data_IF_968176868015
#
_entry.id   IF_968176868015
#
_cell.length_a   1.000
_cell.length_b   1.000
_cell.length_c   1.000
_cell.angle_alpha   90.00
_cell.angle_beta   90.00
_cell.angle_gamma   90.00
#
_symmetry.space_group_name_H-M   'P 1'
#
loop_
_entity.id
_entity.type
_entity.pdbx_description
1 polymer ?
#
# COMPACT_ATOMS: atom_id res chain seq x y z
N UNK A 1 3.70 4.99 3.92
CA UNK A 1 4.59 3.26 3.30
C UNK A 1 3.72 2.81 2.29
N UNK A 2 2.24 3.25 2.15
CA UNK A 2 1.29 2.87 1.04
C UNK A 2 1.99 3.50 -0.40
N UNK A 3 2.52 4.40 -0.70
CA UNK A 3 3.22 5.06 -1.41
C UNK A 3 3.98 4.78 -1.88
N UNK A 4 5.11 4.34 -0.72
CA UNK A 4 6.23 3.73 -1.66
C UNK A 4 6.05 2.23 -2.08
N UNK A 5 4.93 1.31 -1.50
CA UNK A 5 4.47 0.01 -2.55
C UNK A 5 3.50 0.32 -3.50
N UNK A 6 2.98 1.26 -3.97
CA UNK A 6 2.74 1.33 -5.03
C UNK A 6 3.61 2.42 -6.18
N UNK A 7 5.19 2.44 -6.01
CA UNK A 7 5.51 3.49 -6.91
C UNK A 7 6.37 2.31 -7.85
N UNK A 8 6.44 0.86 -7.58
CA UNK A 8 7.27 0.00 -8.27
C UNK A 8 6.50 -0.44 -9.35
N UNK A 9 5.57 0.05 -9.55
CA UNK A 9 3.86 0.11 -10.71
C UNK A 9 4.52 0.50 -11.96
N UNK A 10 4.63 1.91 -11.33
CA UNK A 10 5.19 2.71 -12.45
C UNK A 10 7.13 2.54 -13.06
N UNK A 11 7.31 2.69 -11.99
CA UNK A 11 9.10 2.15 -12.13
C UNK A 11 9.28 0.64 -13.26
N UNK A 12 8.24 -0.35 -13.23
CA UNK A 12 8.72 -1.21 -13.98
C UNK A 12 8.26 -0.87 -15.29
N UNK A 13 6.85 -0.36 -15.38
CA UNK A 13 6.84 0.50 -16.98
C UNK A 13 7.83 1.41 -17.44
N UNK A 14 8.20 2.01 -16.43
CA UNK A 14 9.78 2.90 -16.71
C UNK A 14 10.93 2.37 -17.40
N UNK A 15 11.13 1.43 -16.64
CA UNK A 15 12.23 0.67 -17.05
C UNK A 15 12.23 -0.37 -18.23
N UNK A 16 10.82 -0.25 -18.45
CA UNK A 16 10.77 -1.35 -19.62
C UNK A 16 10.64 -0.69 -21.07
N UNK A 17 10.62 0.64 -20.53
CA UNK A 17 10.71 1.24 -21.61
C UNK A 17 11.75 1.59 -21.77
N UNK A 18 12.63 2.13 -21.36
CA UNK A 18 13.81 2.41 -20.92
C UNK A 18 14.91 1.72 -20.07
N UNK A 19 15.60 0.62 -20.56
CA UNK A 19 15.98 -0.60 -19.91
C UNK A 19 17.63 0.27 -19.74
N UNK A 20 17.72 0.91 -20.29
CA UNK A 20 19.79 1.67 -19.99
C UNK A 20 19.81 2.88 -18.76
N UNK A 21 18.51 2.98 -18.22
CA UNK A 21 17.80 4.78 -17.26
C UNK A 21 18.47 3.82 -16.16
N UNK A 22 19.58 4.94 -16.09
CA UNK A 22 20.04 4.57 -14.20
C UNK A 22 19.09 5.41 -13.16
N UNK A 23 18.31 4.36 -12.15
CA UNK A 23 17.58 5.02 -11.36
C UNK A 23 18.19 4.60 -9.95
N UNK A 24 17.65 5.47 -9.26
CA UNK A 24 18.05 5.57 -7.30
C UNK A 24 16.86 6.26 -7.25
N UNK A 25 16.63 5.04 -6.22
CA UNK A 25 15.35 5.02 -5.30
C UNK A 25 15.38 5.35 -3.79
N UNK A 26 15.26 7.21 -3.23
CA UNK A 26 15.47 7.18 -2.18
C UNK A 26 14.54 6.91 -1.29
N UNK A 27 14.82 6.01 -0.29
CA UNK A 27 13.77 5.34 0.71
C UNK A 27 14.30 5.11 1.45
N UNK A 28 13.59 4.66 2.38
CA UNK A 28 14.04 4.03 3.58
C UNK A 28 14.61 2.80 3.85
N UNK A 29 15.74 2.13 4.18
CA UNK A 29 16.36 0.82 4.38
C UNK A 29 14.84 -0.51 3.95
N UNK A 30 14.23 -0.48 4.95
CA UNK A 30 12.97 -1.62 4.98
C UNK A 30 12.30 -1.53 4.20
N UNK A 31 11.94 -0.71 3.22
CA UNK A 31 11.06 -1.07 1.50
C UNK A 31 12.15 -1.30 0.27
N UNK A 32 12.76 -1.25 0.36
CA UNK A 32 14.03 -2.16 -0.51
C UNK A 32 13.41 -3.15 -1.01
N UNK A 33 12.80 -3.88 -0.13
CA UNK A 33 12.11 -5.34 -0.82
C UNK A 33 10.89 -4.91 -1.93
N UNK A 34 10.56 -3.48 -1.80
CA UNK A 34 9.42 -3.15 -2.27
C UNK A 34 9.55 -3.67 -4.00
N UNK A 35 10.69 -2.75 -4.03
CA UNK A 35 11.46 -2.92 -5.65
C UNK A 35 12.31 -4.34 -6.00
N UNK A 36 11.82 -5.49 -5.38
CA UNK A 36 12.50 -6.90 -6.00
C UNK A 36 12.47 -7.11 -7.57
N UNK A 37 13.20 -7.91 -8.26
CA UNK A 37 13.27 -7.38 -9.87
C UNK A 37 13.00 -6.56 -10.40
N UNK A 38 13.65 -5.16 -9.81
CA UNK A 38 14.08 -3.98 -10.93
C UNK A 38 15.62 -3.28 -10.47
N UNK A 39 16.09 -3.84 -11.50
CA UNK A 39 17.80 -2.85 -11.60
C UNK A 39 17.60 -1.16 -10.95
N UNK A 40 17.63 -1.07 -9.54
CA UNK A 40 17.61 0.52 -9.11
C UNK A 40 18.52 0.57 -8.20
N UNK A 41 19.07 1.36 -8.32
CA UNK A 41 19.84 2.22 -6.89
C UNK A 41 19.43 2.75 -5.41
N UNK A 42 19.55 2.23 -4.63
CA UNK A 42 19.11 2.89 -2.78
C UNK A 42 19.82 3.95 -2.50
N UNK A 43 18.94 4.91 -2.71
CA UNK A 43 20.16 6.53 -1.44
C UNK A 43 18.96 6.00 -0.28
N UNK A 44 19.95 5.80 0.39
CA UNK A 44 19.10 5.25 1.88
C UNK A 44 18.45 6.87 3.02
N UNK A 45 17.40 7.23 3.10
CA UNK A 45 16.96 8.34 4.21
C UNK A 45 16.32 7.68 5.23
N UNK A 46 17.09 8.43 6.27
CA UNK A 46 17.17 8.16 7.74
C UNK A 46 16.13 9.15 8.30
N UNK A 47 14.95 9.05 8.05
CA UNK A 47 13.97 10.26 8.44
C UNK A 47 14.60 10.29 9.89
N UNK A 48 14.27 9.47 11.12
CA UNK A 48 14.43 9.81 12.18
C UNK A 48 15.92 9.21 13.15
N UNK A 49 16.84 9.83 12.32
CA UNK A 49 18.05 10.32 12.15
C UNK A 49 18.63 11.63 11.63
N UNK A 50 19.93 11.18 10.42
CA UNK A 50 20.51 12.12 10.01
C UNK A 50 19.50 12.69 9.09
N UNK A 51 18.56 12.71 8.56
CA UNK A 51 17.70 12.86 7.65
C UNK A 51 16.72 13.93 8.03
N UNK A 52 16.23 14.49 9.59
CA UNK A 52 15.31 14.40 10.26
C UNK A 52 14.99 15.96 9.98
N UNK A 53 16.29 16.89 9.64
CA UNK A 53 16.46 18.51 9.64
C UNK A 53 16.57 18.88 8.33
N UNK A 54 16.47 20.11 7.74
CA UNK A 54 16.40 20.99 6.19
C UNK A 54 18.43 20.56 6.09
N UNK A 55 18.98 20.68 6.97
CA UNK A 55 20.72 20.46 6.86
C UNK A 55 20.63 18.88 6.47
N UNK A 56 19.92 18.07 6.72
CA UNK A 56 20.08 16.92 6.63
C UNK A 56 19.70 16.55 4.81
N UNK A 57 18.80 16.85 5.06
CA UNK A 57 18.07 16.72 3.68
C UNK A 57 19.35 17.41 2.19
N UNK A 58 19.92 18.37 3.19
CA UNK A 58 20.47 19.61 2.27
C UNK A 58 21.71 18.51 2.06
N UNK A 59 22.17 17.52 2.70
CA UNK A 59 23.29 16.09 2.59
C UNK A 59 22.64 15.62 1.51
N UNK A 60 21.44 14.91 1.67
CA UNK A 60 21.05 13.79 1.13
C UNK A 60 21.14 14.06 -0.46
N UNK A 61 20.66 15.72 -0.71
CA UNK A 61 20.66 15.95 -2.18
C UNK A 61 22.40 16.49 -2.30
N UNK A 62 23.11 16.54 -1.52
CA UNK A 62 24.80 16.68 -2.14
C UNK A 62 24.98 15.04 -2.40
N UNK A 63 24.52 14.32 -1.50
CA UNK A 63 25.01 12.91 -1.95
C UNK A 63 24.30 12.18 -3.63
N UNK A 64 23.07 12.78 -3.65
CA UNK A 64 22.17 12.21 -5.11
C UNK A 64 23.40 13.18 -6.02
N UNK A 65 23.47 14.00 -6.32
CA UNK A 65 24.37 14.69 -6.82
C UNK A 65 25.51 14.09 -7.29
N UNK A 66 27.12 13.99 -6.17
CA UNK A 66 28.03 13.16 -6.00
C UNK A 66 27.55 11.86 -6.69
N UNK A 67 26.34 10.89 -6.51
CA UNK A 67 26.20 10.10 -7.50
C UNK A 67 25.84 10.06 -9.38
N UNK A 68 25.63 11.56 -9.47
CA UNK A 68 25.96 11.79 -10.92
C UNK A 68 24.04 11.99 -11.51
N UNK A 69 23.08 12.34 -10.30
CA UNK A 69 21.85 12.43 -10.85
C UNK A 69 21.51 13.40 -11.73
N UNK A 70 21.18 13.45 -12.51
CA UNK A 70 20.57 14.69 -13.38
C UNK A 70 19.20 14.69 -13.66
N UNK A 71 18.55 14.06 -13.27
CA UNK A 71 17.04 14.71 -12.72
C UNK A 71 16.37 13.85 -11.34
N UNK A 72 14.99 14.29 -11.32
CA UNK A 72 14.61 14.07 -10.13
C UNK A 72 13.21 14.34 -9.98
N UNK A 73 12.56 12.90 -9.71
CA UNK A 73 10.93 12.99 -9.93
C UNK A 73 10.41 12.75 -8.49
N UNK A 74 9.74 13.78 -8.02
CA UNK A 74 9.04 13.89 -6.20
C UNK A 74 8.11 13.57 -6.73
N UNK A 75 7.82 12.11 -6.27
CA UNK A 75 6.59 11.51 -6.47
C UNK A 75 6.09 11.65 -4.40
N UNK A 76 6.39 12.58 -3.67
CA UNK A 76 6.17 12.40 -2.64
C UNK A 76 5.26 13.55 -2.52
N UNK A 77 5.77 14.77 -2.51
CA UNK A 77 5.36 16.13 -2.32
C UNK A 77 5.22 16.35 -1.16
N UNK A 78 6.22 16.13 -0.11
CA UNK A 78 6.26 16.84 1.30
C UNK A 78 7.31 17.78 1.64
N UNK A 79 6.85 18.21 2.71
CA UNK A 79 8.04 19.44 3.18
C UNK A 79 9.50 19.16 2.88
N UNK A 80 10.00 17.93 3.58
CA UNK A 80 11.00 17.09 3.17
C UNK A 80 11.87 17.43 2.38
N UNK A 81 10.66 16.52 0.68
CA UNK A 81 11.02 16.49 -0.45
C UNK A 81 11.23 17.27 -1.15
N UNK A 82 10.22 18.81 -0.67
CA UNK A 82 10.59 19.65 -0.60
C UNK A 82 12.03 20.78 -0.87
N UNK A 83 12.74 20.89 0.06
CA UNK A 83 14.05 20.83 0.87
C UNK A 83 15.02 20.34 -0.39
N UNK A 84 14.71 18.54 -0.49
CA UNK A 84 15.36 17.81 -1.39
C UNK A 84 15.46 18.79 -2.56
N UNK A 85 14.05 19.02 -3.55
CA UNK A 85 14.12 19.72 -4.93
C UNK A 85 14.70 21.03 -4.69
N UNK A 86 14.41 21.75 -4.06
CA UNK A 86 14.86 22.96 -3.99
C UNK A 86 16.45 22.89 -4.09
N UNK A 87 17.56 22.17 -2.87
CA UNK A 87 18.87 21.79 -3.44
C UNK A 87 19.28 21.74 -4.69
N UNK A 88 18.55 20.69 -5.31
CA UNK A 88 18.72 19.95 -6.28
C UNK A 88 18.17 21.01 -7.79
N UNK A 89 17.78 21.91 -7.73
CA UNK A 89 16.92 22.84 -8.67
C UNK A 89 17.94 24.45 -8.51
N UNK A 90 18.75 24.27 -7.48
CA UNK A 90 20.16 25.56 -7.14
C UNK A 90 21.32 24.56 -7.85
N UNK A 91 21.37 23.58 -7.99
CA UNK A 91 22.87 23.29 -9.09
C UNK A 91 22.31 22.52 -10.22
N UNK A 92 21.35 23.26 -10.49
CA UNK A 92 20.43 23.24 -12.14
C UNK A 92 20.21 22.14 -12.50
N UNK A 93 19.37 21.06 -11.79
CA UNK A 93 19.44 19.36 -11.77
C UNK A 93 17.61 19.67 -11.80
N UNK A 94 17.04 18.96 -13.12
CA UNK A 94 15.74 19.11 -12.94
C UNK A 94 14.73 18.19 -12.38
N UNK A 95 14.07 18.61 -11.65
CA UNK A 95 12.76 18.34 -10.98
C UNK A 95 11.46 18.44 -11.60
N UNK A 96 10.80 17.19 -11.36
CA UNK A 96 9.28 16.91 -11.76
C UNK A 96 8.79 17.12 -10.31
N UNK A 97 7.42 17.36 -10.22
CA UNK A 97 6.64 16.97 -8.63
C UNK A 97 5.16 16.34 -9.15
N UNK A 98 4.84 15.29 -8.19
CA UNK A 98 3.57 14.92 -8.55
C UNK A 98 2.44 15.74 -8.61
N UNK A 99 1.70 15.61 -9.23
CA UNK A 99 0.06 16.37 -8.34
C UNK A 99 -0.47 15.35 -7.45
N UNK A 100 -0.91 15.44 -6.63
CA UNK A 100 -1.53 14.09 -5.86
C UNK A 100 -2.76 14.21 -5.90
N UNK A 101 -3.88 15.71 -7.00
CA UNK A 101 -5.07 15.88 -6.97
C UNK A 101 -5.97 16.22 -6.18
N UNK A 102 -5.37 17.10 -4.96
CA UNK A 102 -5.46 17.73 -3.93
C UNK A 102 -6.89 18.72 -3.82
N UNK A 103 -7.50 18.86 -4.82
CA UNK A 103 -8.54 19.50 -5.24
C UNK A 103 -9.49 18.97 -5.66
N UNK A 104 -9.30 17.54 -6.39
CA UNK A 104 -10.21 17.00 -6.88
C UNK A 104 -10.52 15.81 -5.74
N UNK A 105 -9.54 15.63 -4.81
CA UNK A 105 -10.29 14.78 -3.56
C UNK A 105 -10.71 15.50 -2.23
N UNK A 106 -10.56 16.75 -1.96
CA UNK A 106 -11.57 17.77 -1.43
C UNK A 106 -12.88 17.78 -2.25
N UNK A 107 -12.86 17.99 -3.18
CA UNK A 107 -14.33 18.12 -3.99
C UNK A 107 -15.06 16.41 -3.85
N UNK A 108 -14.27 15.83 -4.02
CA UNK A 108 -14.50 14.35 -3.73
C UNK A 108 -15.46 13.96 -1.92
N UNK A 109 -14.60 14.43 -1.25
CA UNK A 109 -15.25 14.17 0.06
C UNK A 109 -16.83 15.38 0.37
N UNK A 110 -16.98 16.40 0.05
CA UNK A 110 -18.53 16.83 -0.38
C UNK A 110 -19.36 15.83 -1.34
N UNK A 111 -19.12 15.22 -1.98
CA UNK A 111 -19.78 14.35 -3.05
C UNK A 111 -21.20 13.38 -2.14
N UNK A 112 -20.70 13.29 -1.29
CA UNK A 112 -20.89 12.05 -0.36
C UNK A 112 -21.20 10.56 -1.09
N UNK A 113 -20.03 10.40 -1.31
CA UNK A 113 -19.50 9.34 -2.24
C UNK A 113 -20.60 8.94 -3.64
N UNK A 114 -20.98 9.97 -4.34
CA UNK A 114 -21.01 10.19 -5.63
C UNK A 114 -19.99 10.89 -7.12
N UNK A 115 -19.05 9.89 -6.98
CA UNK A 115 -18.00 10.74 -7.75
C UNK A 115 -17.39 9.99 -8.93
N UNK A 116 -16.98 10.30 -9.76
CA UNK A 116 -16.20 9.60 -10.83
C UNK A 116 -14.45 8.89 -10.02
N UNK A 117 -14.22 7.98 -10.13
CA UNK A 117 -12.81 7.78 -10.20
C UNK A 117 -12.27 8.53 -10.68
N UNK A 118 -11.26 9.01 -9.52
CA UNK A 118 -9.89 9.66 -9.33
C UNK A 118 -8.93 9.19 -10.10
N UNK A 119 -7.98 9.48 -10.50
CA UNK A 119 -6.68 9.45 -11.22
C UNK A 119 -5.63 8.74 -10.21
N UNK A 120 -5.66 7.38 -10.47
CA UNK A 120 -4.89 6.58 -9.74
C UNK A 120 -3.37 6.87 -9.37
N UNK A 121 -3.33 7.08 -7.88
CA UNK A 121 -1.65 7.53 -7.27
C UNK A 121 -0.85 6.62 -8.95
N UNK A 122 -0.77 5.35 -9.16
CA UNK A 122 0.34 4.75 -9.94
C UNK A 122 0.50 5.79 -11.28
N UNK A 123 -0.67 5.97 -12.03
CA UNK A 123 -0.71 6.90 -13.06
C UNK A 123 -0.44 8.36 -12.68
N UNK A 124 -0.34 8.87 -11.51
CA UNK A 124 0.18 10.02 -11.16
C UNK A 124 1.82 10.12 -11.08
N UNK A 125 2.25 8.63 -10.58
CA UNK A 125 3.75 8.54 -10.48
C UNK A 125 4.22 8.43 -12.09
N UNK A 126 3.67 7.64 -13.28
CA UNK A 126 4.19 7.47 -14.26
C UNK A 126 3.98 9.13 -15.36
N UNK A 127 2.92 10.21 -15.08
CA UNK A 127 3.44 11.79 -15.19
C UNK A 127 4.02 12.30 -14.56
N UNK A 128 4.73 11.89 -13.48
CA UNK A 128 6.29 12.18 -13.14
C UNK A 128 7.62 12.75 -14.15
N UNK A 129 7.43 11.19 -14.24
CA UNK A 129 8.37 10.33 -15.26
C UNK A 129 7.99 11.36 -16.14
N UNK A 130 6.82 11.23 -17.14
CA UNK A 130 6.55 12.00 -18.53
C UNK A 130 7.03 13.41 -18.43
N UNK A 131 6.82 14.01 -17.01
CA UNK A 131 6.90 15.89 -17.14
C UNK A 131 8.59 15.80 -17.00
N UNK A 132 9.29 14.99 -16.87
CA UNK A 132 10.99 14.96 -17.30
C UNK A 132 11.50 14.37 -18.74
N UNK A 133 10.12 14.22 -19.53
CA UNK A 133 10.33 13.75 -21.09
C UNK A 133 10.36 12.30 -21.34
N UNK A 134 9.97 11.20 -20.72
CA UNK A 134 10.15 9.77 -20.44
C UNK A 134 8.32 9.31 -21.45
N UNK A 135 8.49 9.13 -22.13
CA UNK A 135 7.06 8.49 -22.90
C UNK A 135 7.08 7.54 -23.10
N UNK A 136 6.08 6.79 -22.30
CA UNK A 136 5.79 4.99 -21.65
C UNK A 136 4.06 5.00 -21.15
N UNK A 137 3.66 3.85 -22.02
CA UNK A 137 1.84 3.33 -21.07
C UNK A 137 1.99 3.06 -19.73
N UNK A 138 1.06 3.72 -19.34
CA UNK A 138 0.59 3.47 -17.68
C UNK A 138 0.81 1.40 -17.71
N UNK A 139 1.11 1.19 -16.55
CA UNK A 139 1.71 0.06 -16.20
C UNK A 139 0.32 -0.90 -16.39
N UNK A 140 0.83 -2.24 -16.66
CA UNK A 140 -0.14 -3.13 -16.63
C UNK A 140 0.23 -4.06 -15.26
N UNK A 141 -1.03 -4.49 -14.27
CA UNK A 141 -1.23 -4.87 -13.19
C UNK A 141 0.22 -6.07 -13.27
N UNK A 142 0.72 -6.48 -12.16
CA UNK A 142 1.62 -7.49 -11.64
C UNK A 142 1.00 -8.72 -12.26
N UNK A 143 2.64 -9.54 -12.60
CA UNK A 143 2.39 -10.99 -13.01
C UNK A 143 2.72 -11.13 -11.54
N UNK A 144 2.03 -12.75 -11.13
CA UNK A 144 2.38 -13.57 -9.82
C UNK A 144 3.91 -13.87 -9.99
N UNK A 145 4.87 -13.56 -9.05
CA UNK A 145 6.41 -13.94 -8.77
C UNK A 145 6.37 -15.28 -8.68
N UNK A 146 7.55 -15.91 -9.03
CA UNK A 146 7.95 -17.60 -7.94
C UNK A 146 8.81 -16.85 -6.75
N UNK A 147 8.11 -16.56 -5.91
CA UNK A 147 8.90 -16.69 -4.21
C UNK A 147 8.93 -18.12 -3.52
N UNK A 148 10.25 -17.67 -2.86
CA UNK A 148 10.38 -18.99 -1.86
C UNK A 148 9.00 -18.83 -1.03
N UNK A 149 8.70 -20.05 -0.56
CA UNK A 149 7.57 -19.77 0.74
C UNK A 149 8.12 -19.86 2.24
N UNK A 150 8.30 -18.81 2.54
CA UNK A 150 8.39 -19.15 4.25
C UNK A 150 7.95 -19.66 5.29
N UNK A 151 6.46 -20.35 4.52
CA UNK A 151 5.77 -20.87 5.34
C UNK A 151 6.01 -22.60 5.13
N UNK A 152 6.38 -23.04 4.30
CA UNK A 152 6.89 -24.24 3.35
C UNK A 152 6.13 -24.63 2.92
N UNK A 153 6.18 -26.01 2.48
CA UNK A 153 5.40 -26.33 1.33
C UNK A 153 3.22 -25.89 1.27
N UNK A 154 3.07 -25.57 0.17
CA UNK A 154 1.89 -25.06 0.55
C UNK A 154 0.50 -26.22 0.24
N UNK A 155 -0.21 -26.05 1.12
CA UNK A 155 -1.43 -27.37 1.07
C UNK A 155 -2.38 -26.45 1.29
N UNK A 156 -3.50 -26.98 0.65
CA UNK A 156 -5.34 -26.60 0.51
C UNK A 156 -5.06 -25.00 0.54
N UNK A 157 -6.28 -24.48 0.82
CA UNK A 157 -6.41 -22.60 0.64
C UNK A 157 -6.02 -22.03 1.57
N UNK A 158 -5.27 -20.73 1.43
CA UNK A 158 -4.16 -19.79 2.25
C UNK A 158 -5.11 -18.84 2.07
N UNK A 159 -5.73 -18.12 3.44
CA UNK A 159 -6.19 -16.84 3.52
C UNK A 159 -5.22 -16.02 4.30
N UNK A 160 -4.59 -14.57 3.56
CA UNK A 160 -4.27 -13.67 4.69
C UNK A 160 -5.65 -12.47 5.49
N UNK A 161 -4.85 -12.25 6.28
CA UNK A 161 -6.11 -11.00 6.69
C UNK A 161 -5.29 -10.06 7.32
N UNK A 162 -5.47 -8.61 6.87
CA UNK A 162 -4.57 -7.24 7.09
C UNK A 162 -5.58 -6.21 7.85
N UNK A 163 -6.03 -6.58 8.93
CA UNK A 163 -7.24 -5.74 9.71
C UNK A 163 -6.85 -4.31 10.22
N UNK A 164 -5.25 -4.07 10.11
CA UNK A 164 -5.01 -2.59 10.80
C UNK A 164 -4.93 -1.76 9.58
N UNK A 165 -5.12 -0.66 10.05
CA UNK A 165 -4.26 0.37 9.53
C UNK A 165 -3.14 1.47 10.20
N UNK A 166 -2.79 2.44 9.92
CA UNK A 166 -2.65 3.65 10.70
C UNK A 166 -3.29 4.92 11.22
N UNK A 167 -5.15 4.47 10.72
CA UNK A 167 -5.77 5.64 11.50
C UNK A 167 -7.07 4.76 11.70
N UNK A 168 -8.15 5.28 12.71
CA UNK A 168 -8.65 4.19 12.67
C UNK A 168 -10.19 4.42 12.25
N UNK A 169 -9.95 4.93 11.60
CA UNK A 169 -11.33 5.05 10.12
C UNK A 169 -10.76 3.70 9.25
N UNK A 170 -9.83 2.96 9.13
CA UNK A 170 -9.12 2.24 8.07
C UNK A 170 -9.15 1.17 8.60
N UNK A 171 -9.11 0.63 10.13
CA UNK A 171 -9.03 -0.32 10.99
C UNK A 171 -9.94 -0.72 10.95
N UNK A 172 -10.27 -2.22 10.85
CA UNK A 172 -11.69 -3.01 11.24
C UNK A 172 -11.57 -3.25 12.42
N UNK A 173 -13.21 -2.58 12.89
CA UNK A 173 -13.12 -2.87 14.30
C UNK A 173 -13.08 -4.20 15.21
N UNK A 174 -12.32 -4.63 16.23
CA UNK A 174 -12.14 -5.64 16.82
C UNK A 174 -12.77 -6.85 16.86
N UNK A 175 -14.24 -6.55 17.21
CA UNK A 175 -15.43 -7.43 17.47
C UNK A 175 -15.67 -8.37 16.10
N UNK A 176 -15.97 -7.41 14.90
CA UNK A 176 -15.84 -7.80 13.72
C UNK A 176 -14.43 -8.80 13.20
N UNK A 177 -13.13 -8.09 13.75
CA UNK A 177 -12.19 -8.91 13.51
C UNK A 177 -12.17 -10.28 14.08
N UNK A 178 -12.35 -10.44 15.11
CA UNK A 178 -12.50 -11.52 15.72
C UNK A 178 -13.81 -12.42 15.15
N UNK A 179 -14.39 -11.94 15.20
CA UNK A 179 -15.90 -12.93 14.26
C UNK A 179 -15.20 -13.16 12.44
N UNK A 180 -14.11 -12.48 12.02
CA UNK A 180 -13.78 -13.00 11.04
C UNK A 180 -12.97 -13.61 10.89
N UNK A 181 -12.11 -13.92 11.72
CA UNK A 181 -11.09 -14.85 11.75
C UNK A 181 -11.43 -15.93 12.11
N UNK A 182 -12.63 -16.10 13.15
CA UNK A 182 -13.22 -17.62 13.08
C UNK A 182 -14.07 -17.86 12.18
N UNK A 183 -14.58 -17.26 11.41
CA UNK A 183 -15.14 -17.68 10.25
C UNK A 183 -14.06 -18.22 9.36
N UNK A 184 -13.16 -17.27 8.82
CA UNK A 184 -12.31 -18.19 7.79
C UNK A 184 -11.27 -19.17 8.67
N UNK A 185 -11.13 -19.21 9.93
CA UNK A 185 -10.42 -20.83 10.35
C UNK A 185 -11.75 -21.41 10.24
N UNK A 186 -12.83 -21.86 10.37
CA UNK A 186 -13.16 -22.67 9.99
C UNK A 186 -13.54 -23.03 8.60
N UNK A 187 -12.94 -22.65 7.43
CA UNK A 187 -12.92 -22.65 6.19
C UNK A 187 -12.21 -23.06 4.88
N UNK A 188 -11.24 -22.51 5.98
CA UNK A 188 -9.73 -22.44 4.69
C UNK A 188 -8.58 -23.04 5.63
N UNK A 189 -7.74 -23.72 5.65
CA UNK A 189 -6.68 -24.45 5.56
C UNK A 189 -5.66 -24.54 6.28
N UNK A 190 -5.35 -22.82 6.10
CA UNK A 190 -4.53 -21.88 6.69
C UNK A 190 -5.01 -20.22 6.60
N UNK A 191 -4.49 -19.44 8.05
CA UNK A 191 -5.09 -17.96 7.95
C UNK A 191 -3.82 -17.06 8.78
N UNK A 192 -3.47 -16.21 7.78
CA UNK A 192 -2.08 -15.42 8.35
C UNK A 192 -2.63 -14.58 8.77
N UNK A 193 -2.01 -13.71 9.94
CA UNK A 193 -3.01 -12.52 10.40
C UNK A 193 -1.49 -11.74 10.69
N UNK A 194 -1.59 -10.16 9.48
CA UNK A 194 -1.02 -9.75 8.94
C UNK A 194 -0.58 -8.03 10.19
N UNK A 195 0.80 -7.49 10.53
CA UNK A 195 0.38 -6.85 11.20
C UNK A 195 1.39 -6.63 11.96
N UNK A 196 1.25 -5.31 12.74
CA UNK A 196 2.79 -4.74 12.98
C UNK A 196 2.84 -5.12 14.98
N UNK A 197 3.84 -4.59 15.84
CA UNK A 197 4.00 -4.60 16.94
C UNK A 197 3.17 -4.71 17.36
N UNK A 198 3.05 -4.32 18.93
CA UNK A 198 1.88 -3.78 20.03
C UNK A 198 0.22 -4.24 20.20
N UNK A 199 -0.44 -3.70 20.02
CA UNK A 199 -1.94 -3.79 20.34
C UNK A 199 -1.92 -4.99 18.88
N UNK A 200 -1.45 -4.54 17.60
CA UNK A 200 -1.54 -5.70 16.57
C UNK A 200 -1.71 -7.09 16.72
N UNK A 201 0.15 -6.95 16.98
CA UNK A 201 0.78 -8.37 17.66
C UNK A 201 0.00 -8.98 19.08
N UNK A 202 -0.66 -8.38 19.65
CA UNK A 202 -1.49 -8.62 20.76
C UNK A 202 -2.97 -9.42 20.39
N UNK A 203 -3.62 -9.06 19.69
CA UNK A 203 -4.56 -9.41 18.67
C UNK A 203 -4.40 -10.57 17.86
N UNK A 204 -3.26 -10.76 17.55
CA UNK A 204 -2.91 -11.88 16.41
C UNK A 204 -2.39 -13.11 16.92
N UNK A 205 -1.55 -13.23 18.10
CA UNK A 205 -0.88 -13.78 18.79
C UNK A 205 -2.39 -14.72 20.02
N UNK A 206 -3.25 -13.97 20.15
CA UNK A 206 -4.27 -14.31 21.11
C UNK A 206 -5.16 -15.16 20.21
N UNK A 207 -5.75 -14.61 18.34
CA UNK A 207 -6.40 -15.47 17.55
C UNK A 207 -5.56 -16.20 17.15
N UNK A 208 -3.95 -16.79 17.07
CA UNK A 208 -3.46 -17.85 16.70
C UNK A 208 -3.76 -18.77 18.19
N UNK A 209 -3.67 -18.23 19.40
CA UNK A 209 -4.04 -19.43 20.20
C UNK A 209 -5.54 -20.13 20.25
N UNK A 210 -6.19 -19.40 19.89
CA UNK A 210 -7.24 -19.87 19.71
C UNK A 210 -8.15 -20.61 18.73
N UNK A 211 -7.14 -20.78 17.41
CA UNK A 211 -7.40 -21.55 16.37
C UNK A 211 -6.48 -22.26 15.75
N UNK A 212 -5.98 -23.83 15.47
CA UNK A 212 -4.91 -24.03 15.23
C UNK A 212 -4.19 -24.06 13.87
N UNK A 213 -5.12 -23.32 13.36
CA UNK A 213 -4.74 -23.11 11.55
C UNK A 213 -4.48 -22.05 11.27
N UNK A 214 -4.69 -20.61 12.59
CA UNK A 214 -4.39 -19.53 12.20
C UNK A 214 -2.84 -19.38 12.52
N UNK A 215 -2.12 -18.40 12.27
CA UNK A 215 -0.83 -17.74 12.25
C UNK A 215 -0.67 -16.61 12.50
N UNK A 216 -0.29 -16.19 13.62
CA UNK A 216 0.34 -13.98 13.74
C UNK A 216 1.81 -14.13 13.12
N UNK A 217 1.89 -13.48 12.25
CA UNK A 217 3.06 -13.75 11.35
C UNK A 217 4.32 -12.33 12.19
N UNK A 218 3.78 -11.99 13.07
CA UNK A 218 4.86 -10.71 13.44
C UNK A 218 5.85 -11.77 14.71
N UNK A 219 7.23 -11.01 14.05
CA UNK A 219 8.47 -11.56 15.06
C UNK A 219 8.67 -13.21 13.83
N UNK A 220 7.61 -13.64 12.90
CA UNK A 220 7.96 -15.14 12.71
C UNK A 220 8.58 -14.84 11.11
N UNK A 221 7.82 -13.72 10.34
CA UNK A 221 8.58 -13.77 8.91
C UNK A 221 9.29 -12.27 9.27
N UNK A 222 10.25 -11.94 8.51
CA UNK A 222 10.89 -10.83 8.23
C UNK A 222 9.66 -9.72 7.17
N UNK A 223 10.00 -8.51 7.61
CA UNK A 223 9.05 -7.95 6.20
C UNK A 223 9.14 -8.05 4.42
N UNK A 224 10.03 -8.55 4.21
CA UNK A 224 10.58 -9.08 2.70
C UNK A 224 10.13 -10.41 3.22
N UNK A 225 10.02 -11.27 3.59
CA UNK A 225 9.03 -12.90 3.88
C UNK A 225 7.59 -12.52 3.84
N UNK A 226 6.89 -11.51 4.53
CA UNK A 226 5.48 -10.74 3.91
C UNK A 226 5.29 -11.09 2.90
N UNK A 227 5.80 -10.68 2.02
CA UNK A 227 5.62 -10.05 0.52
C UNK A 227 5.64 -11.82 -0.31
N UNK A 228 6.93 -12.45 0.37
CA UNK A 228 7.06 -13.76 -0.62
C UNK A 228 5.99 -14.53 0.07
N UNK A 229 5.06 -14.56 1.61
CA UNK A 229 3.68 -15.30 1.94
C UNK A 229 2.73 -14.89 1.09
N UNK A 230 2.78 -14.08 1.04
CA UNK A 230 1.44 -12.87 0.39
C UNK A 230 1.63 -13.48 -1.10
N UNK A 231 2.31 -14.23 -1.95
CA UNK A 231 2.53 -14.78 -3.08
C UNK A 231 2.17 -15.99 -3.26
N UNK A 232 1.84 -16.70 -2.25
CA UNK A 232 1.33 -17.73 -1.73
C UNK A 232 0.13 -18.17 -1.26
N UNK A 233 -0.49 -16.51 -0.98
CA UNK A 233 -2.04 -16.59 -0.43
C UNK A 233 -2.53 -16.89 -1.65
N UNK A 234 -4.03 -17.52 -1.45
CA UNK A 234 -5.32 -17.07 -2.51
C UNK A 234 -5.77 -16.29 -2.53
N UNK A 235 -6.10 -15.56 -1.67
CA UNK A 235 -6.85 -14.35 -1.26
C UNK A 235 -5.87 -13.77 0.14
N UNK A 236 -6.06 -12.50 0.06
CA UNK A 236 -5.89 -11.42 1.26
C UNK A 236 -6.89 -10.44 1.46
N UNK A 237 -7.51 -10.48 2.52
CA UNK A 237 -8.50 -9.72 3.21
C UNK A 237 -7.71 -8.27 3.57
N UNK A 238 -7.33 -7.48 3.26
CA UNK A 238 -7.01 -6.11 3.87
C UNK A 238 -8.24 -4.78 3.60
N UNK A 239 -7.56 -3.96 4.70
CA UNK A 239 -8.32 -2.36 4.70
C UNK A 239 -7.47 -1.89 3.75
N UNK A 240 -7.98 -0.43 3.56
CA UNK A 240 -7.16 0.81 2.97
C UNK A 240 -5.33 1.32 3.76
N UNK A 241 -4.67 -0.08 3.11
CA UNK A 241 -3.74 -0.25 4.05
C UNK A 241 -2.63 -0.35 3.50
N UNK A 242 -1.27 -0.61 3.70
CA UNK A 242 -0.21 -1.13 3.01
C UNK A 242 -0.08 -2.65 2.58
N UNK A 243 -0.58 -2.74 3.66
CA UNK A 243 -0.79 -4.90 2.97
C UNK A 243 -1.26 -5.05 1.83
N UNK A 244 -2.63 -4.16 1.21
CA UNK A 244 -3.24 -3.98 -0.05
C UNK A 244 -2.08 -3.88 -1.25
N UNK A 245 -1.36 -2.95 -0.74
CA UNK A 245 -0.55 -1.99 -2.03
C UNK A 245 0.43 -3.59 -2.06
N UNK A 246 0.92 -4.32 -1.06
CA UNK A 246 1.84 -5.28 -1.09
C UNK A 246 0.97 -6.46 -1.78
N UNK A 247 0.08 -7.07 -1.50
CA UNK A 247 -0.43 -8.02 -2.26
C UNK A 247 -0.80 -8.14 -3.60
N UNK A 248 -0.94 -6.49 -4.06
CA UNK A 248 -0.98 -6.04 -5.39
C UNK A 248 0.59 -6.27 -6.19
N UNK A 249 1.53 -6.43 -5.24
CA UNK A 249 3.18 -5.89 -5.86
C UNK A 249 3.18 -7.60 -6.60
N UNK A 250 2.40 -8.68 -5.61
CA UNK A 250 3.17 -9.97 -5.75
C UNK A 250 1.52 -10.84 -6.49
N UNK A 251 0.77 -9.78 -7.13
CA UNK A 251 -0.41 -10.08 -7.70
C UNK A 251 -1.12 -11.51 -6.81
N UNK A 252 -1.10 -10.66 -5.94
CA UNK A 252 -2.33 -11.73 -4.94
C UNK A 252 -3.52 -11.36 -5.21
N UNK A 253 -4.38 -12.07 -5.28
CA UNK A 253 -6.10 -11.50 -5.06
C UNK A 253 -6.60 -10.72 -3.89
N UNK A 254 -7.27 -9.46 -3.92
CA UNK A 254 -7.54 -8.98 -2.54
C UNK A 254 -9.14 -8.69 -2.57
N UNK A 255 -9.57 -8.61 -1.06
CA UNK A 255 -10.71 -8.60 -0.73
C UNK A 255 -10.47 -7.01 0.31
N UNK A 256 -10.73 -6.17 -0.34
CA UNK A 256 -10.79 -4.66 0.60
C UNK A 256 -11.69 -4.02 1.08
N UNK A 257 -11.49 -3.91 2.27
CA UNK A 257 -12.26 -3.15 3.12
C UNK A 257 -12.18 -1.63 2.95
N UNK A 258 -13.02 -0.83 3.11
CA UNK A 258 -13.07 0.94 3.19
C UNK A 258 -14.38 1.07 3.89
N UNK A 259 -13.77 2.04 4.88
CA UNK A 259 -14.24 2.96 5.88
C UNK A 259 -14.39 4.32 5.34
N UNK A 260 -13.70 4.76 6.08
CA UNK A 260 -13.72 6.26 6.52
C UNK A 260 -13.43 6.95 4.71
N UNK A 261 -12.60 6.51 3.84
CA UNK A 261 -12.32 6.82 2.55
C UNK A 261 -12.81 5.92 1.45
N UNK A 262 -12.27 5.85 0.43
CA UNK A 262 -13.38 5.48 -1.10
C UNK A 262 -12.43 5.05 -1.96
N UNK A 263 -12.17 3.37 -2.46
CA UNK A 263 -11.65 3.14 -3.10
C UNK A 263 -11.24 4.35 -4.94
N UNK A 264 -12.75 4.71 -5.21
CA UNK A 264 -12.02 6.04 -6.50
C UNK A 264 -11.42 7.11 -6.09
N UNK A 265 -11.10 7.42 -5.18
CA UNK A 265 -9.78 8.72 -4.22
C UNK A 265 -8.39 7.71 -4.78
N UNK A 266 -8.64 7.28 -6.13
CA UNK A 266 -7.22 6.78 -6.94
C UNK A 266 -6.45 5.76 -5.43
N UNK A 267 -6.65 5.03 -4.68
CA UNK A 267 -5.79 4.08 -3.85
C UNK A 267 -5.66 2.94 -3.71
N UNK A 268 -7.04 2.45 -4.84
CA UNK A 268 -7.23 0.78 -5.04
C UNK A 268 -5.96 0.18 -5.24
N UNK A 269 -5.71 -1.19 -4.53
CA UNK A 269 -4.72 -1.69 -4.99
C UNK A 269 -4.07 -2.00 -6.64
N UNK A 270 -3.28 -1.85 -7.31
CA UNK A 270 -2.99 -1.73 -8.65
C UNK A 270 -3.33 -2.90 -9.04
N UNK A 271 -4.19 -2.74 -9.82
CA UNK A 271 -4.67 -4.34 -10.55
C UNK A 271 -5.65 -4.93 -9.49
N UNK A 272 -5.70 -4.38 -8.62
CA UNK A 272 -7.06 -5.26 -7.40
C UNK A 272 -8.20 -4.80 -8.56
N UNK A 273 -9.40 -5.60 -8.14
CA UNK A 273 -10.60 -5.45 -9.36
C UNK A 273 -11.68 -4.86 -7.86
N UNK A 274 -12.22 -3.27 -8.75
CA UNK A 274 -13.32 -2.26 -8.11
C UNK A 274 -14.14 -3.47 -7.53
N UNK A 275 -14.76 -4.77 -7.95
CA UNK A 275 -16.08 -5.09 -7.33
C UNK A 275 -15.47 -6.17 -6.20
N UNK A 276 -14.39 -6.05 -5.69
CA UNK A 276 -13.34 -6.56 -4.55
C UNK A 276 -13.49 -5.53 -3.45
N UNK A 277 -13.59 -4.58 -3.63
CA UNK A 277 -13.76 -3.13 -2.73
C UNK A 277 -15.10 -3.28 -1.98
N UNK A 278 -15.10 -3.73 -0.77
CA UNK A 278 -16.09 -3.76 -0.01
C UNK A 278 -16.13 -2.69 0.58
N UNK A 279 -17.51 -2.06 0.55
CA UNK A 279 -17.56 -0.43 1.41
C UNK A 279 -19.40 -0.77 1.55
N UNK A 280 -19.77 0.04 2.67
CA UNK A 280 -20.92 0.86 3.02
C UNK A 280 -21.57 1.86 2.16
N UNK A 281 -22.90 2.13 1.53
CA UNK A 281 -23.32 2.83 0.86
C UNK A 281 -23.82 3.72 2.10
N UNK A 282 -23.35 5.37 2.43
CA UNK A 282 -24.04 5.99 3.53
C UNK A 282 -22.99 7.18 3.17
N UNK A 283 -24.22 8.22 3.42
CA UNK A 283 -24.21 9.49 2.71
C UNK A 283 -22.38 10.54 3.32
N UNK A 284 -22.49 9.32 4.98
CA UNK A 284 -21.10 10.60 5.32
C UNK A 284 -19.47 9.93 4.93
N UNK A 285 -19.62 8.91 3.48
CA UNK A 285 -18.58 8.53 3.11
C UNK A 285 -18.24 9.39 1.67
N UNK A 286 -17.34 9.46 1.09
CA UNK A 286 -15.87 9.26 2.18
C UNK A 286 -15.87 10.61 3.25
N UNK A 287 -15.51 10.26 4.29
CA UNK A 287 -15.45 11.62 5.31
C UNK A 287 -13.70 12.00 5.58
N UNK A 288 -12.92 10.95 4.75
CA UNK A 288 -11.51 11.48 5.23
C UNK A 288 -10.78 11.06 3.40
N UNK A 289 -9.92 11.82 3.42
CA UNK A 289 -8.94 11.15 2.46
C UNK A 289 -8.20 10.27 2.32
N UNK A 290 -7.40 10.25 3.82
CA UNK A 290 -6.56 9.00 4.26
C UNK A 290 -7.12 8.51 5.72
N UNK A 291 -7.98 8.84 6.19
CA UNK A 291 -9.10 7.76 7.40
C UNK A 291 -8.13 8.56 8.48
N UNK A 292 -7.62 10.20 8.76
CA UNK A 292 -7.18 10.21 9.65
C UNK A 292 -8.15 11.23 10.85
N UNK A 293 -9.27 11.56 9.72
CA UNK A 293 -10.16 12.44 10.76
C UNK A 293 -11.30 11.59 11.39
N UNK A 294 -11.28 11.76 12.82
CA UNK A 294 -12.28 11.18 13.44
C UNK A 294 -13.82 10.86 12.95
N UNK A 295 -14.16 9.74 13.50
CA UNK A 295 -16.08 9.53 13.12
C UNK A 295 -16.52 10.41 13.22
N UNK A 296 -17.42 11.54 13.14
CA UNK A 296 -18.55 12.31 13.88
C UNK A 296 -19.38 11.52 14.46
N UNK A 297 -19.50 10.44 14.47
CA UNK A 297 -20.47 9.64 14.79
C UNK A 297 -19.89 8.59 16.15
N UNK A 298 -18.58 8.23 15.81
CA UNK A 298 -17.81 7.89 17.29
C UNK A 298 -18.17 6.16 17.07
N UNK A 299 -19.11 5.75 16.04
CA UNK A 299 -19.25 4.54 16.14
C UNK A 299 -18.64 3.52 14.76
N UNK A 300 -17.82 4.07 13.83
CA UNK A 300 -17.23 3.86 12.64
C UNK A 300 -18.51 2.79 11.99
N UNK A 301 -19.97 3.43 11.95
CA UNK A 301 -20.73 2.30 11.05
C UNK A 301 -20.34 2.00 9.77
N UNK A 302 -19.72 2.56 9.39
CA UNK A 302 -19.11 1.90 7.65
C UNK A 302 -18.56 1.21 7.86
N UNK A 303 -17.68 0.59 8.57
CA UNK A 303 -16.78 -0.40 8.97
C UNK A 303 -17.54 -1.82 9.27
N UNK A 304 -18.45 -1.69 9.82
CA UNK A 304 -19.37 -2.19 11.08
C UNK A 304 -20.57 -3.24 9.76
N UNK A 305 -21.14 -2.15 8.82
CA UNK A 305 -21.83 -2.51 8.10
C UNK A 305 -21.00 -3.31 6.29
N UNK A 306 -19.44 -3.67 6.26
CA UNK A 306 -19.38 -4.28 6.14
C UNK A 306 -19.19 -5.97 6.77
N UNK A 307 -20.10 -6.39 6.68
CA UNK A 307 -20.25 -7.49 7.97
C UNK A 307 -18.97 -8.72 7.68
N UNK A 308 -18.54 -9.53 8.51
CA UNK A 308 -17.65 -10.65 8.31
C UNK A 308 -17.85 -11.48 7.36
N UNK A 309 -19.30 -11.74 7.53
CA UNK A 309 -20.08 -12.95 6.21
C UNK A 309 -19.66 -12.72 4.76
N UNK A 310 -19.94 -10.92 4.31
CA UNK A 310 -19.91 -10.24 3.24
C UNK A 310 -18.31 -10.34 3.02
N UNK A 311 -17.69 -10.41 4.02
CA UNK A 311 -16.11 -10.54 3.76
C UNK A 311 -16.14 -11.71 3.05
N UNK A 312 -16.60 -13.05 3.87
CA UNK A 312 -16.09 -14.27 3.44
C UNK A 312 -16.67 -14.67 2.09
N UNK A 313 -18.41 -14.31 1.81
CA UNK A 313 -18.59 -14.71 0.64
C UNK A 313 -18.51 -13.87 -0.43
N UNK A 314 -17.61 -12.60 -0.18
CA UNK A 314 -16.11 -12.55 -1.36
C UNK A 314 -15.22 -12.91 -1.80
N UNK A 315 -15.06 -13.70 -0.69
CA UNK A 315 -13.38 -14.62 -1.03
C UNK A 315 -13.90 -15.46 -1.47
N UNK A 316 -14.95 -15.95 -1.53
CA UNK A 316 -15.57 -17.43 -2.34
C UNK A 316 -15.47 -16.95 -3.52
N UNK A 317 -15.77 -15.72 -3.72
CA UNK A 317 -15.77 -15.66 -5.23
C UNK A 317 -14.61 -15.64 -6.01
N UNK A 318 -13.67 -14.74 -5.18
CA UNK A 318 -12.30 -14.97 -5.80
C UNK A 318 -11.57 -16.19 -5.87
N UNK A 319 -11.67 -16.90 -5.11
CA UNK A 319 -10.98 -18.55 -4.77
C UNK A 319 -11.23 -19.55 -5.29
N UNK A 320 -12.94 -19.34 -6.23
CA UNK A 320 -13.05 -19.97 -7.26
C UNK A 320 -12.01 -19.86 -8.80
#
# INVERSE_FOLDING_TARGET
MGDVAMLPHALRALCAAYPELKITVATQAMFKPFFRGLEVDFLEVKVKAEHHSAAGIWRLAREARRRGVDAVADVHDVLRSKVFDLSMRLHGIRVARIDKGRADKKHALQSGGRFEPLKHSVVRYCDVFRALGFEFDDPTPAVKPVLPNPMGEKAGLWVGFAPFSAHAGKTYPDAESRRLVELLAARYDRVFIHGGGGKEQLFAEEMEACYPNVTALFGKVRFAGEMELMSHEDCLVSMDSMAMHMASLVATPVVSVWGATHPNLGFLGWGCRPEDALQADLPCRPCSVFGAKPCQYGDYRCLKAVTPERIVEQIEKVVR
#
